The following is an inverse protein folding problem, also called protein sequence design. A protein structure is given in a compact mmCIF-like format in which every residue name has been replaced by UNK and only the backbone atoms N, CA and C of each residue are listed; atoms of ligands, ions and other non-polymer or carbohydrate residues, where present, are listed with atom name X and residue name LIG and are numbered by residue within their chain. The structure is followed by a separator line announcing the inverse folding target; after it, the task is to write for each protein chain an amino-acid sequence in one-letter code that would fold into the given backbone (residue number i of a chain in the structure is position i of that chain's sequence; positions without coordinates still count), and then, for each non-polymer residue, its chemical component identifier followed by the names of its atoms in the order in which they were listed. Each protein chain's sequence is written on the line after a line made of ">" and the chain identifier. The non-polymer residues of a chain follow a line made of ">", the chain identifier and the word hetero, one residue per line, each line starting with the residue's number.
data_IF_916891197652
#
_entry.id   IF_916891197652
#
_cell.length_a   1.000
_cell.length_b   1.000
_cell.length_c   1.000
_cell.angle_alpha   90.00
_cell.angle_beta   90.00
_cell.angle_gamma   90.00
#
_symmetry.space_group_name_H-M   'P 1'
#
loop_
_entity.id
_entity.type
_entity.pdbx_description
1 polymer ?
#
# COMPACT_ATOMS: atom_id res chain seq x y z
N UNK A 1 4.14 20.19 33.19
CA UNK A 1 5.10 19.73 33.32
C UNK A 1 4.82 17.95 33.33
N UNK A 2 4.42 17.37 34.30
CA UNK A 2 4.62 16.10 34.27
C UNK A 2 3.25 15.09 33.38
N UNK A 3 2.27 15.71 32.57
CA UNK A 3 1.95 15.21 31.55
C UNK A 3 2.29 15.14 30.57
N UNK A 4 3.40 15.92 30.08
CA UNK A 4 4.19 15.80 28.88
C UNK A 4 5.06 14.50 28.96
N UNK A 5 5.71 14.62 30.36
CA UNK A 5 6.50 13.18 30.63
C UNK A 5 6.20 12.26 30.59
N UNK A 6 4.58 11.90 31.20
CA UNK A 6 4.19 10.01 31.15
C UNK A 6 3.99 10.11 29.64
N UNK A 7 3.32 11.16 28.65
CA UNK A 7 3.22 10.98 27.21
C UNK A 7 4.76 10.39 26.63
N UNK A 8 5.64 11.13 26.32
CA UNK A 8 7.31 10.64 26.40
C UNK A 8 7.98 9.61 26.84
N UNK A 9 7.73 9.18 27.91
CA UNK A 9 7.66 7.82 28.82
C UNK A 9 7.16 6.82 28.12
N UNK A 10 6.05 7.31 28.13
CA UNK A 10 4.82 5.56 27.42
C UNK A 10 5.42 5.47 26.05
N UNK A 11 5.43 6.92 25.08
CA UNK A 11 6.14 6.76 23.53
C UNK A 11 7.65 5.99 23.33
N UNK A 12 8.32 6.24 24.40
CA UNK A 12 9.55 5.73 24.39
C UNK A 12 9.50 3.90 25.08
N UNK A 13 8.60 4.27 25.88
CA UNK A 13 8.43 2.35 26.21
C UNK A 13 7.72 1.76 25.14
N UNK A 14 6.98 2.31 24.63
CA UNK A 14 6.57 1.84 23.13
C UNK A 14 7.31 1.50 21.88
N UNK A 15 8.21 2.63 22.17
CA UNK A 15 9.43 2.32 21.21
C UNK A 15 10.30 1.25 21.33
N UNK A 16 11.05 1.09 22.55
CA UNK A 16 11.64 0.13 23.53
C UNK A 16 10.75 -1.33 22.99
N UNK A 17 9.63 -1.75 23.27
CA UNK A 17 8.83 -2.99 23.55
C UNK A 17 8.64 -3.07 21.45
N UNK A 18 8.64 -2.57 20.43
CA UNK A 18 8.96 -2.45 19.29
C UNK A 18 10.39 -2.45 18.64
N UNK A 19 11.06 -2.03 19.22
CA UNK A 19 12.81 -2.37 18.98
C UNK A 19 13.49 -3.90 19.62
N UNK A 20 12.73 -4.38 20.61
CA UNK A 20 12.63 -5.64 21.25
C UNK A 20 12.32 -6.66 20.27
N UNK A 21 11.08 -6.31 20.36
CA UNK A 21 10.17 -7.46 19.17
C UNK A 21 10.99 -7.32 18.12
N UNK A 22 11.32 -6.53 17.21
CA UNK A 22 12.00 -6.34 15.77
C UNK A 22 13.33 -7.28 16.36
N UNK A 23 14.35 -6.94 17.31
CA UNK A 23 15.33 -7.61 17.60
C UNK A 23 14.87 -9.09 17.95
N UNK A 24 13.84 -9.81 18.43
CA UNK A 24 13.65 -11.14 18.58
C UNK A 24 12.92 -11.60 17.34
N UNK A 25 12.57 -10.95 16.19
CA UNK A 25 11.96 -11.49 15.17
C UNK A 25 13.31 -11.55 14.32
N UNK A 26 14.03 -10.82 14.34
CA UNK A 26 15.30 -11.00 13.43
C UNK A 26 16.29 -12.17 14.32
N UNK A 27 16.59 -12.03 15.22
CA UNK A 27 17.14 -13.34 15.99
C UNK A 27 16.64 -14.77 15.64
N UNK A 28 15.33 -14.54 15.45
CA UNK A 28 14.77 -16.03 15.53
C UNK A 28 14.49 -16.36 14.35
N UNK A 29 14.62 -15.34 12.85
CA UNK A 29 14.90 -15.45 11.41
C UNK A 29 16.48 -16.20 11.29
N UNK A 30 17.07 -15.55 12.37
CA UNK A 30 18.68 -15.92 12.14
C UNK A 30 18.80 -17.47 12.29
N UNK A 31 18.79 -18.05 13.43
CA UNK A 31 18.16 -19.29 14.11
C UNK A 31 17.98 -19.92 13.42
N UNK A 32 16.72 -19.65 12.41
CA UNK A 32 15.70 -21.04 11.46
C UNK A 32 16.66 -20.97 10.24
N UNK A 33 17.24 -20.21 9.78
CA UNK A 33 18.22 -20.25 8.52
C UNK A 33 19.33 -21.03 8.69
N UNK A 34 19.98 -20.93 9.74
CA UNK A 34 20.80 -21.35 10.41
C UNK A 34 20.72 -23.31 10.81
N UNK A 35 19.27 -23.01 11.23
CA UNK A 35 18.85 -24.52 11.60
C UNK A 35 18.80 -25.33 9.80
N UNK A 36 17.98 -24.25 9.20
CA UNK A 36 17.92 -25.15 8.13
C UNK A 36 19.18 -25.37 7.03
N UNK A 37 20.08 -24.51 7.44
CA UNK A 37 21.92 -24.38 6.92
C UNK A 37 22.50 -25.75 7.46
N UNK A 38 22.64 -26.27 8.97
CA UNK A 38 23.31 -26.94 9.52
C UNK A 38 22.26 -28.67 9.22
N UNK A 39 20.82 -28.11 8.81
CA UNK A 39 20.28 -29.58 8.34
C UNK A 39 20.23 -29.63 6.92
N UNK A 40 20.91 -28.78 6.08
CA UNK A 40 21.04 -29.55 4.63
C UNK A 40 22.69 -30.18 5.07
N UNK A 41 23.74 -29.20 5.85
CA UNK A 41 24.62 -30.24 5.47
C UNK A 41 24.88 -31.23 6.07
N UNK A 42 23.89 -31.50 7.34
CA UNK A 42 24.09 -32.51 8.46
C UNK A 42 23.08 -34.08 7.14
N UNK A 43 22.99 -33.60 6.08
CA UNK A 43 21.80 -34.13 5.11
C UNK A 43 23.10 -35.33 4.28
N UNK A 44 23.50 -33.88 3.63
CA UNK A 44 24.79 -34.25 2.94
C UNK A 44 26.13 -35.09 3.56
N UNK A 45 26.47 -34.80 4.68
CA UNK A 45 27.61 -35.77 5.31
C UNK A 45 26.91 -37.10 5.42
N UNK A 46 25.27 -37.28 5.92
CA UNK A 46 25.22 -38.52 5.70
C UNK A 46 24.91 -39.38 4.65
N UNK A 47 24.74 -38.56 3.78
CA UNK A 47 24.75 -39.28 2.11
C UNK A 47 26.33 -39.68 2.02
N UNK A 48 27.13 -38.91 2.29
CA UNK A 48 28.55 -38.97 1.74
C UNK A 48 29.10 -40.05 2.90
N UNK A 49 28.77 -39.74 4.01
CA UNK A 49 29.58 -40.71 4.94
C UNK A 49 28.81 -42.32 5.13
N UNK A 50 27.86 -42.37 4.59
CA UNK A 50 26.81 -43.56 4.47
C UNK A 50 27.49 -44.46 3.40
N UNK A 51 28.52 -44.31 2.91
CA UNK A 51 29.02 -45.19 1.64
C UNK A 51 27.97 -46.53 1.38
N UNK A 52 26.78 -46.30 0.71
CA UNK A 52 25.72 -47.57 0.77
C UNK A 52 26.57 -48.56 -0.34
N UNK A 53 26.22 -49.94 -0.37
CA UNK A 53 26.26 -50.33 -1.41
C UNK A 53 25.44 -50.65 -2.47
N UNK A 54 25.85 -50.14 -3.95
CA UNK A 54 25.34 -49.96 -4.95
C UNK A 54 23.85 -51.44 -4.45
N UNK A 55 23.37 -51.75 -5.36
CA UNK A 55 22.10 -52.54 -6.10
C UNK A 55 22.67 -53.87 -6.07
N UNK A 56 23.89 -53.44 -7.17
CA UNK A 56 24.87 -54.70 -7.42
C UNK A 56 25.61 -55.38 -7.13
N UNK A 57 26.18 -54.54 -5.86
CA UNK A 57 26.71 -54.85 -4.78
C UNK A 57 25.80 -55.72 -3.38
N UNK A 58 25.08 -54.86 -3.54
CA UNK A 58 23.77 -55.73 -2.37
C UNK A 58 23.85 -56.98 -3.30
N UNK A 59 23.05 -57.56 -4.40
CA UNK A 59 23.26 -58.98 -5.11
C UNK A 59 24.13 -59.65 -5.13
N UNK A 60 25.37 -58.95 -5.19
CA UNK A 60 26.63 -60.12 -4.85
C UNK A 60 26.89 -60.58 -3.20
N UNK A 61 26.72 -59.43 -2.39
CA UNK A 61 26.60 -59.66 -1.11
C UNK A 61 25.37 -60.62 -0.77
N UNK A 62 24.17 -60.76 -1.37
CA UNK A 62 23.47 -62.09 -1.03
C UNK A 62 23.81 -63.15 -1.41
N UNK A 63 24.70 -62.95 -2.30
CA UNK A 63 25.16 -64.48 -2.66
C UNK A 63 26.17 -64.88 -2.05
N UNK A 64 27.15 -63.92 -1.57
CA UNK A 64 28.18 -64.59 -1.41
C UNK A 64 28.26 -64.31 0.46
N UNK A 65 27.08 -63.74 1.21
CA UNK A 65 27.25 -63.74 2.38
C UNK A 65 26.01 -63.14 3.00
N UNK A 66 25.19 -63.97 3.24
CA UNK A 66 23.78 -63.85 3.34
C UNK A 66 23.69 -62.81 4.54
N UNK A 67 24.25 -63.14 5.92
CA UNK A 67 24.59 -62.57 7.44
C UNK A 67 24.96 -60.98 6.26
N UNK A 68 26.00 -60.88 6.26
CA UNK A 68 26.48 -59.78 5.31
C UNK A 68 25.91 -58.63 4.69
N UNK A 69 24.22 -59.26 3.86
CA UNK A 69 23.76 -59.11 3.58
C UNK A 69 21.89 -58.02 3.82
N UNK A 70 21.84 -59.02 4.84
CA UNK A 70 20.92 -58.44 6.06
C UNK A 70 21.77 -57.38 7.01
N UNK A 71 22.68 -57.33 7.63
CA UNK A 71 23.39 -55.93 8.16
C UNK A 71 23.42 -54.87 7.39
N UNK A 72 23.74 -55.15 6.24
CA UNK A 72 23.87 -53.77 4.98
C UNK A 72 22.30 -53.01 5.21
N UNK A 73 21.85 -54.01 4.58
CA UNK A 73 20.16 -53.56 4.64
C UNK A 73 19.63 -53.36 5.82
N UNK A 74 19.51 -53.74 7.08
CA UNK A 74 19.51 -52.56 7.82
C UNK A 74 20.11 -51.52 8.25
N UNK A 75 21.55 -51.53 7.74
CA UNK A 75 21.94 -50.34 7.97
C UNK A 75 21.83 -48.72 7.35
N UNK A 76 20.97 -49.88 6.06
CA UNK A 76 20.64 -49.04 4.80
C UNK A 76 19.34 -48.21 4.82
N UNK A 77 18.55 -48.89 5.85
CA UNK A 77 16.83 -48.42 6.38
C UNK A 77 17.43 -47.69 7.46
N UNK A 78 18.40 -47.83 8.43
CA UNK A 78 18.84 -46.83 9.77
C UNK A 78 19.06 -45.47 8.73
N UNK A 79 20.13 -45.26 7.81
CA UNK A 79 20.18 -43.92 7.05
C UNK A 79 18.96 -43.55 6.52
N UNK A 80 18.64 -44.30 5.32
CA UNK A 80 17.01 -43.81 5.66
C UNK A 80 16.41 -42.93 6.08
N UNK A 81 16.05 -43.97 7.14
CA UNK A 81 15.00 -42.83 8.39
C UNK A 81 15.76 -41.96 8.96
N UNK A 82 17.06 -41.95 9.35
CA UNK A 82 17.55 -40.17 9.85
C UNK A 82 17.40 -39.56 8.84
N UNK A 83 17.70 -39.70 7.27
CA UNK A 83 17.38 -38.77 6.41
C UNK A 83 16.04 -38.24 6.18
N UNK A 84 15.48 -38.92 6.43
CA UNK A 84 13.94 -38.84 6.39
C UNK A 84 13.20 -37.66 7.55
N UNK A 85 13.41 -38.57 8.65
CA UNK A 85 13.56 -37.29 10.06
C UNK A 85 13.47 -35.78 9.48
N UNK A 86 15.05 -35.75 9.28
CA UNK A 86 15.25 -34.62 8.94
C UNK A 86 14.58 -33.53 8.00
N UNK A 87 15.00 -34.74 6.74
CA UNK A 87 13.76 -33.88 5.66
C UNK A 87 12.25 -33.39 6.04
N UNK A 88 11.71 -34.69 7.30
CA UNK A 88 10.19 -33.86 7.70
C UNK A 88 10.00 -32.61 8.75
N UNK A 89 11.36 -33.20 9.29
CA UNK A 89 11.60 -31.32 10.25
C UNK A 89 12.00 -30.26 9.26
N UNK A 90 12.56 -30.63 8.52
CA UNK A 90 12.77 -29.01 7.96
C UNK A 90 11.64 -28.61 6.92
N UNK A 91 10.48 -29.59 6.38
CA UNK A 91 9.24 -29.74 6.01
C UNK A 91 8.63 -28.46 6.96
N UNK A 92 8.14 -29.37 7.88
CA UNK A 92 7.49 -28.85 8.95
C UNK A 92 7.52 -27.60 9.99
N UNK A 93 9.10 -27.30 9.25
CA UNK A 93 9.20 -25.95 9.78
C UNK A 93 9.10 -24.87 8.76
N UNK A 94 9.68 -25.06 7.28
CA UNK A 94 9.21 -24.33 6.34
C UNK A 94 7.43 -24.18 6.21
N UNK A 95 7.15 -25.35 6.31
CA UNK A 95 5.09 -25.12 6.64
C UNK A 95 5.13 -24.19 7.71
N UNK A 96 5.17 -24.39 8.56
CA UNK A 96 4.82 -23.19 10.04
C UNK A 96 5.13 -22.12 9.74
N UNK A 97 6.96 -21.77 8.93
CA UNK A 97 7.31 -20.19 8.67
C UNK A 97 6.21 -19.83 7.40
N UNK A 98 5.73 -20.82 6.47
CA UNK A 98 4.73 -20.32 5.59
C UNK A 98 3.62 -19.70 6.10
N UNK A 99 2.46 -20.23 7.23
CA UNK A 99 1.49 -20.40 7.80
C UNK A 99 1.77 -18.62 8.50
N UNK A 100 3.10 -18.46 9.32
CA UNK A 100 2.69 -17.70 10.31
C UNK A 100 3.13 -16.44 9.05
N UNK A 101 4.07 -16.54 8.47
CA UNK A 101 4.17 -15.02 7.04
C UNK A 101 2.92 -15.16 6.80
N UNK A 102 1.60 -15.65 6.08
CA UNK A 102 0.52 -15.63 5.96
C UNK A 102 -0.29 -15.23 6.74
N UNK A 103 -0.04 -15.52 7.80
CA UNK A 103 -0.98 -14.94 9.02
C UNK A 103 -0.59 -13.50 9.11
N UNK A 104 0.93 -12.92 9.38
CA UNK A 104 1.60 -11.99 9.41
C UNK A 104 0.50 -10.54 8.11
N UNK A 105 0.69 -11.45 6.83
CA UNK A 105 0.45 -10.14 5.69
C UNK A 105 -1.23 -10.38 5.81
N UNK A 106 -1.92 -11.39 6.32
CA UNK A 106 -3.37 -11.37 6.79
C UNK A 106 -3.80 -10.29 7.57
N UNK A 107 -3.35 -9.90 8.93
CA UNK A 107 -2.87 -8.51 9.82
C UNK A 107 -2.63 -7.51 9.19
N UNK A 108 -1.49 -7.05 8.50
CA UNK A 108 -1.54 -6.07 7.86
C UNK A 108 -2.54 -5.55 6.72
N UNK A 109 -2.30 -6.67 6.32
CA UNK A 109 -3.32 -6.34 5.06
C UNK A 109 -5.15 -5.19 5.78
N UNK A 110 -5.51 -6.00 6.73
CA UNK A 110 -6.72 -5.76 7.76
C UNK A 110 -6.33 -4.39 8.03
N UNK A 111 -5.32 -4.33 8.92
CA UNK A 111 -4.95 -2.64 9.32
C UNK A 111 -4.82 -2.07 8.80
N UNK A 112 -4.37 -2.20 6.69
CA UNK A 112 -3.88 -1.16 5.53
C UNK A 112 -5.80 -1.06 5.77
N UNK A 113 -6.66 -1.96 5.22
CA UNK A 113 -8.42 -1.43 4.78
C UNK A 113 -8.65 -0.94 6.21
N UNK A 114 -8.03 -0.81 7.92
CA UNK A 114 -8.51 -0.19 8.46
C UNK A 114 -8.14 1.32 8.43
N UNK A 115 -7.11 1.65 8.08
CA UNK A 115 -6.29 2.81 8.05
C UNK A 115 -7.22 3.37 6.71
N UNK A 116 -7.56 2.65 5.81
CA UNK A 116 -8.09 3.44 4.15
C UNK A 116 -9.49 3.45 4.15
N UNK A 117 -10.16 3.48 5.11
CA UNK A 117 -11.56 2.89 5.25
C UNK A 117 -11.37 4.42 6.21
N UNK A 118 -10.44 4.98 7.09
CA UNK A 118 -10.80 6.04 7.94
C UNK A 118 -10.31 7.12 7.02
N UNK A 119 -9.47 6.81 5.91
CA UNK A 119 -9.59 8.28 4.89
C UNK A 119 -10.70 8.30 3.58
N UNK A 120 -11.53 7.19 4.01
CA UNK A 120 -12.63 7.56 2.97
C UNK A 120 -12.71 6.44 1.74
N UNK A 121 -11.80 5.42 1.91
CA UNK A 121 -11.25 4.67 0.50
C UNK A 121 -12.03 3.03 0.34
N UNK A 122 -13.14 2.93 -0.48
CA UNK A 122 -14.11 2.14 -0.26
C UNK A 122 -13.22 1.48 -1.28
N UNK A 123 -13.25 0.02 -1.42
CA UNK A 123 -13.25 -1.05 -2.75
C UNK A 123 -13.51 -0.51 -3.84
N UNK A 124 -14.80 0.06 -4.55
CA UNK A 124 -14.83 0.95 -5.46
C UNK A 124 -14.19 2.15 -5.79
N UNK A 125 -13.64 2.63 -5.08
CA UNK A 125 -12.80 3.60 -5.03
C UNK A 125 -11.45 3.49 -5.31
N UNK A 126 -10.76 2.34 -4.70
CA UNK A 126 -9.50 1.97 -4.40
C UNK A 126 -9.14 1.71 -5.99
N UNK A 127 -10.21 0.89 -6.64
CA UNK A 127 -10.39 0.27 -7.76
C UNK A 127 -9.86 0.88 -9.07
N UNK A 128 -11.19 2.28 -9.09
CA UNK A 128 -10.52 3.80 -9.74
C UNK A 128 -9.72 4.18 -9.70
N UNK A 129 -8.45 4.18 -8.33
CA UNK A 129 -7.36 4.64 -8.40
C UNK A 129 -6.44 3.59 -9.47
N UNK A 130 -6.55 2.73 -8.97
CA UNK A 130 -5.54 1.31 -9.92
C UNK A 130 -5.86 1.70 -10.90
N UNK A 131 -7.19 2.10 -11.29
CA UNK A 131 -7.45 1.89 -12.98
C UNK A 131 -7.22 2.80 -13.63
N UNK A 132 -6.83 4.34 -13.17
CA UNK A 132 -6.41 5.76 -13.19
C UNK A 132 -4.81 5.49 -12.91
N UNK A 133 -4.08 5.11 -11.77
CA UNK A 133 -2.80 4.65 -11.93
C UNK A 133 -2.20 3.91 -12.83
N UNK A 134 -2.70 2.65 -13.55
CA UNK A 134 -2.52 1.74 -14.17
C UNK A 134 -2.64 2.67 -15.63
N UNK A 135 -3.38 3.22 -16.15
CA UNK A 135 -2.92 4.00 -17.31
C UNK A 135 -2.42 5.31 -17.26
N UNK A 136 -2.12 5.87 -16.04
CA UNK A 136 -0.93 7.21 -16.19
C UNK A 136 0.26 7.05 -16.00
N UNK A 137 0.79 5.47 -15.40
CA UNK A 137 2.15 4.77 -14.90
C UNK A 137 2.25 3.35 -15.71
N UNK A 138 1.35 3.20 -16.20
CA UNK A 138 1.91 1.54 -16.48
C UNK A 138 1.80 0.56 -15.48
N UNK A 139 1.49 0.08 -14.21
CA UNK A 139 1.26 -0.63 -13.67
C UNK A 139 0.48 -1.81 -13.89
N UNK A 140 0.90 -3.17 -13.66
CA UNK A 140 0.37 -4.07 -13.72
C UNK A 140 -0.94 -4.58 -12.61
N UNK A 141 -2.04 -4.92 -13.24
CA UNK A 141 -3.11 -5.27 -12.14
C UNK A 141 -3.16 -6.06 -11.11
N UNK A 142 -1.89 -6.69 -11.74
CA UNK A 142 -2.16 -7.93 -10.43
C UNK A 142 -0.95 -7.22 -8.82
N UNK A 143 -0.42 -6.34 -9.24
CA UNK A 143 0.73 -6.06 -8.21
C UNK A 143 0.07 -5.08 -7.13
N UNK A 144 -1.34 -5.08 -7.63
CA UNK A 144 -2.63 -4.27 -6.81
C UNK A 144 -3.37 -4.89 -5.85
N UNK A 145 -3.68 -6.30 -6.10
CA UNK A 145 -3.95 -7.46 -5.72
C UNK A 145 -4.16 -7.93 -4.11
N UNK A 146 -2.58 -7.32 -3.42
CA UNK A 146 -1.86 -7.38 -2.45
C UNK A 146 -1.93 -5.80 -1.69
N UNK A 147 -2.96 -5.22 -0.99
CA UNK A 147 -2.86 -4.02 -0.54
C UNK A 147 -1.51 -4.54 0.96
N UNK A 148 -0.67 -4.11 1.02
CA UNK A 148 0.12 -4.84 2.10
C UNK A 148 0.07 -3.29 3.06
N UNK A 149 1.09 -2.28 2.22
CA UNK A 149 0.98 -0.95 2.45
C UNK A 149 -0.38 0.49 2.60
N UNK A 150 -0.93 0.94 3.35
CA UNK A 150 -1.87 1.92 3.17
C UNK A 150 -1.10 3.08 2.95
N UNK A 151 -0.18 3.66 2.65
CA UNK A 151 0.77 4.94 2.85
C UNK A 151 0.83 4.50 1.50
N UNK A 152 1.20 3.81 0.49
CA UNK A 152 1.68 3.48 -0.62
C UNK A 152 0.36 3.57 -1.67
N UNK A 153 -0.73 3.58 -1.00
CA UNK A 153 -2.37 3.89 -1.81
C UNK A 153 -2.58 5.24 -1.64
N UNK A 154 -2.64 5.99 -0.19
CA UNK A 154 -2.85 6.85 0.30
C UNK A 154 -2.10 8.04 -0.99
N UNK A 155 -0.57 7.71 -1.25
CA UNK A 155 0.69 8.36 -2.33
C UNK A 155 -0.14 8.10 -3.86
N UNK A 156 -1.00 7.47 -3.72
CA UNK A 156 -0.96 6.82 -5.20
C UNK A 156 -1.94 7.62 -5.56
N UNK A 157 -3.40 7.28 -4.37
CA UNK A 157 -4.77 8.27 -4.64
C UNK A 157 -4.36 9.94 -4.97
N UNK A 158 -3.51 10.49 -4.45
CA UNK A 158 -2.69 11.71 -4.70
C UNK A 158 -2.05 12.01 -6.01
N UNK A 159 -1.12 10.66 -6.10
CA UNK A 159 -0.73 11.11 -7.77
C UNK A 159 -1.71 10.88 -8.70
N UNK A 160 -2.82 10.36 -8.37
CA UNK A 160 -4.04 10.45 -9.50
C UNK A 160 -4.62 11.65 -9.32
N UNK A 161 -4.61 12.13 -8.23
CA UNK A 161 -5.64 13.35 -8.14
C UNK A 161 -5.05 14.66 -8.71
N UNK A 162 -3.98 14.82 -8.35
CA UNK A 162 -2.64 15.67 -9.13
C UNK A 162 -2.65 15.04 -10.65
N UNK A 163 -2.33 14.11 -10.89
CA UNK A 163 -3.31 14.45 -12.42
C UNK A 163 -4.03 14.70 -13.59
N UNK A 164 -5.39 14.01 -12.93
CA UNK A 164 -6.71 14.66 -13.07
C UNK A 164 -6.58 16.38 -13.10
N UNK A 165 -5.78 16.69 -11.95
CA UNK A 165 -6.51 18.23 -11.82
C UNK A 165 -5.03 19.27 -13.36
N UNK A 166 -3.97 18.47 -13.20
CA UNK A 166 -3.09 19.29 -14.40
C UNK A 166 -4.34 18.96 -15.58
N UNK A 167 -4.75 18.03 -15.86
CA UNK A 167 -5.80 17.64 -16.90
C UNK A 167 -7.03 19.00 -17.14
N UNK A 168 -7.38 18.70 -15.94
CA UNK A 168 -8.65 20.17 -15.84
C UNK A 168 -8.17 21.26 -16.14
N UNK A 169 -7.07 21.74 -15.33
CA UNK A 169 -6.49 22.97 -15.99
C UNK A 169 -6.02 23.07 -16.84
N UNK A 170 -5.87 21.90 -17.94
CA UNK A 170 -5.48 22.29 -19.50
C UNK A 170 -6.87 22.65 -20.51
N UNK A 171 -7.33 22.16 -19.77
CA UNK A 171 -9.40 22.07 -20.25
C UNK A 171 -9.75 23.02 -19.87
N UNK A 172 -9.59 24.00 -18.95
CA UNK A 172 -9.90 24.85 -18.24
C UNK A 172 -9.37 26.15 -18.57
N UNK A 173 -8.49 26.22 -19.15
CA UNK A 173 -7.45 27.09 -19.91
C UNK A 173 -7.71 27.45 -21.33
N UNK A 174 -8.25 26.34 -22.29
CA UNK A 174 -8.66 25.97 -23.66
C UNK A 174 -9.95 26.55 -23.18
N UNK A 175 -11.13 26.03 -22.58
CA UNK A 175 -12.35 26.83 -22.47
C UNK A 175 -12.37 28.67 -22.16
N UNK A 176 -11.40 28.77 -21.35
CA UNK A 176 -10.90 30.44 -20.78
C UNK A 176 -11.00 31.02 -22.01
N UNK A 177 -9.80 30.65 -23.26
CA UNK A 177 -9.49 30.65 -24.64
C UNK A 177 -10.45 31.08 -25.40
N UNK A 178 -11.22 30.11 -25.60
CA UNK A 178 -12.21 30.02 -26.26
C UNK A 178 -13.57 30.87 -26.02
N UNK A 179 -13.76 31.22 -24.85
CA UNK A 179 -15.76 31.54 -24.41
C UNK A 179 -15.20 33.06 -24.80
N UNK A 180 -16.19 33.40 -25.92
CA UNK A 180 -16.75 34.43 -26.07
C UNK A 180 -16.63 36.09 -24.92
N UNK A 181 -15.97 36.85 -25.49
CA UNK A 181 -15.67 37.77 -24.93
C UNK A 181 -17.46 38.44 -24.29
N UNK A 182 -17.36 38.63 -23.03
CA UNK A 182 -18.88 39.06 -22.13
C UNK A 182 -18.76 40.36 -23.13
N UNK A 183 -19.86 41.17 -23.60
CA UNK A 183 -20.68 42.05 -24.31
C UNK A 183 -20.00 43.69 -23.47
N UNK A 184 -18.93 43.95 -23.55
CA UNK A 184 -18.66 45.34 -23.17
C UNK A 184 -19.86 46.50 -22.55
N UNK A 185 -20.40 45.79 -21.42
CA UNK A 185 -21.23 46.85 -20.66
C UNK A 185 -20.92 48.36 -21.50
N UNK A 186 -21.66 48.65 -22.58
CA UNK A 186 -21.18 50.00 -22.50
C UNK A 186 -21.75 50.72 -21.61
N UNK A 187 -20.73 51.59 -20.73
CA UNK A 187 -20.91 52.23 -19.27
C UNK A 187 -22.29 53.38 -19.93
N UNK A 188 -23.03 53.24 -19.79
CA UNK A 188 -24.56 53.91 -19.51
C UNK A 188 -24.06 54.61 -18.25
N UNK A 189 -23.45 56.29 -18.76
CA UNK A 189 -22.81 56.58 -17.24
C UNK A 189 -23.92 56.97 -16.75
N UNK A 190 -23.60 56.39 -15.40
CA UNK A 190 -24.48 56.82 -14.25
C UNK A 190 -25.76 58.08 -14.03
N UNK A 191 -24.96 59.28 -14.59
CA UNK A 191 -25.64 60.00 -14.80
C UNK A 191 -26.81 60.30 -15.79
N UNK A 192 -26.55 59.72 -16.95
CA UNK A 192 -27.52 59.97 -17.35
C UNK A 192 -29.11 58.98 -17.31
N UNK A 193 -28.87 57.99 -16.77
CA UNK A 193 -30.01 57.45 -15.96
C UNK A 193 -30.34 58.33 -14.81
N UNK A 194 -30.42 58.64 -14.02
CA UNK A 194 -30.69 59.23 -12.95
C UNK A 194 -31.15 60.65 -13.54
N UNK A 195 -30.44 61.42 -14.73
CA UNK A 195 -31.52 62.30 -15.42
C UNK A 195 -32.66 62.05 -15.72
N UNK A 196 -32.61 61.09 -17.13
CA UNK A 196 -33.58 60.52 -17.51
C UNK A 196 -34.72 60.29 -16.48
N UNK A 197 -34.55 59.29 -15.11
CA UNK A 197 -35.41 59.29 -14.28
C UNK A 197 -36.00 60.39 -13.43
N UNK A 198 -35.10 61.44 -13.43
CA UNK A 198 -35.45 62.39 -12.77
C UNK A 198 -36.65 63.29 -13.91
N UNK A 199 -35.80 63.76 -15.10
CA UNK A 199 -37.32 64.14 -16.08
C UNK A 199 -37.97 63.52 -15.83
N UNK A 200 -38.76 62.06 -16.12
CA UNK A 200 -39.43 61.51 -15.46
C UNK A 200 -40.62 61.43 -14.57
N UNK A 201 -40.09 61.75 -13.66
CA UNK A 201 -40.52 62.67 -12.19
C UNK A 201 -41.16 63.95 -12.25
N UNK A 202 -39.64 64.68 -12.83
CA UNK A 202 -40.90 66.19 -13.12
C UNK A 202 -42.04 65.79 -13.71
N UNK A 203 -42.00 64.96 -15.28
CA UNK A 203 -43.19 64.85 -16.27
C UNK A 203 -44.88 65.14 -15.72
N UNK A 204 -44.50 63.99 -14.36
CA UNK A 204 -45.33 63.03 -14.20
C UNK A 204 -46.17 63.73 -13.09
N UNK A 205 -45.38 64.73 -12.65
CA UNK A 205 -45.99 65.56 -11.10
C UNK A 205 -45.47 65.28 -10.33
N UNK A 206 -44.86 63.62 -9.76
CA UNK A 206 -44.34 63.55 -8.62
C UNK A 206 -42.99 63.71 -8.56
N UNK A 207 -42.21 64.80 -8.77
CA UNK A 207 -41.23 65.59 -8.44
C UNK A 207 -41.11 66.27 -6.92
N UNK A 208 -40.45 65.59 -5.60
CA UNK A 208 -40.16 65.91 -4.56
C UNK A 208 -39.44 67.64 -4.76
N UNK A 209 -39.37 68.46 -3.66
CA UNK A 209 -38.45 69.56 -3.57
C UNK A 209 -37.10 69.39 -3.53
N UNK A 210 -36.75 67.84 -3.02
CA UNK A 210 -35.32 67.59 -2.56
C UNK A 210 -34.66 66.93 -4.75
N UNK A 211 -35.81 66.63 -5.08
CA UNK A 211 -35.39 66.22 -6.94
C UNK A 211 -35.37 67.70 -7.53
N UNK A 212 -36.13 68.91 -7.27
CA UNK A 212 -35.70 69.93 -7.73
C UNK A 212 -34.65 70.61 -7.09
N UNK A 213 -33.78 70.57 -6.16
CA UNK A 213 -32.65 70.88 -6.01
C UNK A 213 -31.55 70.42 -6.35
N UNK A 214 -31.65 68.74 -6.32
CA UNK A 214 -30.73 67.96 -7.39
C UNK A 214 -30.70 68.30 -8.75
N UNK A 215 -31.78 68.68 -9.13
CA UNK A 215 -31.74 69.36 -11.00
C UNK A 215 -30.89 70.81 -10.61
N UNK A 216 -31.19 71.33 -10.05
CA UNK A 216 -30.02 73.11 -10.15
C UNK A 216 -29.11 73.14 -9.67
N UNK A 217 -28.20 71.54 -9.07
CA UNK A 217 -27.21 71.49 -8.57
C UNK A 217 -26.28 70.93 -9.54
N UNK A 218 -26.80 70.59 -11.05
CA UNK A 218 -26.56 69.74 -12.10
C UNK A 218 -26.32 70.54 -12.73
N UNK A 219 -26.96 71.86 -13.45
CA UNK A 219 -26.83 72.85 -13.93
C UNK A 219 -25.78 73.66 -14.12
#
# INVERSE_FOLDING_TARGET
>A
MRHADYTRKTQELSQRETQAVEVVKSEVGKARAHYEERAQLAMAAVQQLAGLKTPEQMLALAQTDPAGYVAEQARQQQVHMVLQGIQQGLQQERQQQSQMTEQEQAQKFSQAWGVLGQHGLDKPKLAAIYESASKNYGFAKEQFATVYDPKLVLMMRDAVAYRELQAKVKDAKEKAATAPRLPTRQNVQPATQAQQRREARFKSGRASLKDLAAHLANT
#
